data_IF_586602536734
#
_entry.id   IF_586602536734
#
_cell.length_a   1.000
_cell.length_b   1.000
_cell.length_c   1.000
_cell.angle_alpha   90.00
_cell.angle_beta   90.00
_cell.angle_gamma   90.00
#
_symmetry.space_group_name_H-M   'P 1'
#
loop_
_entity.id
_entity.type
_entity.pdbx_description
1 polymer ?
#
# COMPACT_ATOMS: atom_id res chain seq x y z
N UNK A 1 -23.73 15.50 -9.83
CA UNK A 1 -23.39 16.69 -8.92
C UNK A 1 -22.57 15.45 -8.22
N UNK A 2 -22.39 14.46 -8.03
CA UNK A 2 -21.44 13.42 -6.83
C UNK A 2 -20.19 13.05 -7.51
N UNK A 3 -20.09 13.24 -8.26
CA UNK A 3 -18.47 12.73 -9.36
C UNK A 3 -17.64 13.68 -9.52
N UNK A 4 -17.60 14.56 -8.94
CA UNK A 4 -16.71 15.91 -8.64
C UNK A 4 -15.79 15.57 -7.74
N UNK A 5 -16.35 15.02 -6.78
CA UNK A 5 -15.57 14.73 -5.58
C UNK A 5 -14.89 13.57 -5.31
N UNK A 6 -14.91 12.39 -6.04
CA UNK A 6 -14.42 11.23 -6.29
C UNK A 6 -12.70 11.33 -6.38
N UNK A 7 -12.12 11.82 -5.30
CA UNK A 7 -10.96 11.05 -5.26
C UNK A 7 -9.57 11.18 -5.55
N UNK A 8 -8.95 12.50 -5.58
CA UNK A 8 -7.60 12.67 -5.99
C UNK A 8 -6.78 13.94 -4.98
N UNK A 9 -7.84 14.29 -4.18
CA UNK A 9 -7.35 15.78 -3.19
C UNK A 9 -7.10 14.89 -1.75
N UNK A 10 -7.90 13.61 -1.24
CA UNK A 10 -7.72 13.17 -0.32
C UNK A 10 -7.68 11.71 -0.15
N UNK A 11 -6.93 11.24 0.74
CA UNK A 11 -6.79 9.76 0.52
C UNK A 11 -7.02 9.25 2.67
N UNK A 12 -7.47 8.57 2.33
CA UNK A 12 -8.08 7.55 3.62
C UNK A 12 -6.63 6.82 4.18
N UNK A 13 -6.11 6.73 5.02
CA UNK A 13 -5.35 5.80 5.95
C UNK A 13 -6.25 4.86 7.06
N UNK A 14 -6.85 3.38 6.85
CA UNK A 14 -7.40 3.08 7.74
C UNK A 14 -6.70 3.10 8.94
N UNK A 15 -7.20 2.72 10.12
CA UNK A 15 -6.44 2.48 11.58
C UNK A 15 -5.60 1.25 11.68
N UNK A 16 -6.62 0.32 11.10
CA UNK A 16 -6.24 -1.35 11.07
C UNK A 16 -5.53 -1.47 10.03
N UNK A 17 -4.85 -2.24 10.23
CA UNK A 17 -4.34 -3.51 9.30
C UNK A 17 -4.84 -4.41 8.26
N UNK A 18 -5.58 -4.49 9.65
CA UNK A 18 -7.16 -5.53 8.64
C UNK A 18 -7.44 -5.51 7.51
N UNK A 19 -7.72 -3.89 7.07
CA UNK A 19 -7.69 -3.13 5.78
C UNK A 19 -7.11 -3.42 4.68
N UNK A 20 -5.97 -4.14 4.89
CA UNK A 20 -5.07 -5.09 3.63
C UNK A 20 -5.86 -6.02 3.06
N UNK A 21 -5.55 -6.92 2.20
CA UNK A 21 -6.24 -7.64 1.64
C UNK A 21 -5.23 -8.81 2.32
N UNK A 22 -5.60 -9.66 2.94
CA UNK A 22 -5.08 -11.11 3.17
C UNK A 22 -4.29 -12.02 2.07
N UNK A 23 -5.33 -12.42 0.87
CA UNK A 23 -5.18 -12.80 -0.52
C UNK A 23 -4.42 -12.32 -1.46
N UNK A 24 -3.95 -10.97 -1.02
CA UNK A 24 -2.97 -10.62 -2.23
C UNK A 24 -1.38 -9.85 -1.47
N UNK A 25 -0.77 -10.09 -2.29
CA UNK A 25 0.83 -9.59 -2.17
C UNK A 25 0.50 -8.01 -2.07
N UNK A 26 1.30 -7.81 -0.67
CA UNK A 26 1.21 -6.02 -0.47
C UNK A 26 1.94 -5.24 -1.94
N UNK A 27 2.66 -5.53 -2.60
CA UNK A 27 3.13 -4.57 -3.85
C UNK A 27 2.50 -4.47 -4.70
N UNK A 28 1.35 -5.68 -4.96
CA UNK A 28 0.05 -5.19 -5.99
C UNK A 28 -1.05 -4.40 -5.08
N UNK A 29 -1.02 -4.31 -3.58
CA UNK A 29 -1.82 -3.35 -2.89
C UNK A 29 -1.39 -1.83 -2.88
N UNK A 30 -0.20 -2.01 -2.60
CA UNK A 30 0.45 -0.87 -2.90
C UNK A 30 0.07 0.00 -4.39
N UNK A 31 0.13 -0.77 -5.17
CA UNK A 31 -0.05 -0.08 -6.73
C UNK A 31 -1.72 0.36 -6.76
N UNK A 32 -2.25 -0.11 -5.79
CA UNK A 32 -4.10 0.20 -5.73
C UNK A 32 -4.66 -0.22 -6.49
N UNK A 33 -5.94 0.55 -7.23
CA UNK A 33 -6.70 0.43 -8.70
C UNK A 33 -6.34 0.57 -9.62
N UNK A 34 -5.15 1.52 -9.89
CA UNK A 34 -4.44 2.55 -10.83
C UNK A 34 -3.57 1.44 -11.51
N UNK A 35 -2.57 1.62 -12.34
CA UNK A 35 -1.46 1.06 -13.23
C UNK A 35 -0.57 0.76 -12.19
N UNK A 36 0.09 -0.63 -12.27
CA UNK A 36 1.01 -0.77 -11.74
C UNK A 36 2.37 0.45 -11.38
N UNK A 37 2.75 0.54 -10.01
CA UNK A 37 3.91 1.41 -10.06
C UNK A 37 5.19 0.65 -11.06
N UNK A 38 5.91 1.43 -11.56
CA UNK A 38 7.03 0.96 -12.31
C UNK A 38 7.95 0.22 -10.70
N UNK A 39 8.80 -1.09 -11.11
CA UNK A 39 9.15 -1.72 -10.05
C UNK A 39 10.07 -0.99 -9.17
N UNK A 40 10.71 0.29 -9.88
CA UNK A 40 12.00 0.98 -8.62
C UNK A 40 11.21 2.29 -8.12
N UNK A 41 9.71 2.46 -8.65
CA UNK A 41 9.03 3.58 -8.07
C UNK A 41 8.62 3.19 -6.72
N UNK A 42 8.11 1.87 -7.17
CA UNK A 42 7.70 0.76 -5.29
C UNK A 42 8.59 0.58 -5.15
N UNK A 43 9.71 0.22 -5.07
CA UNK A 43 10.85 0.31 -4.24
C UNK A 43 11.24 1.28 -3.52
N UNK A 44 11.78 2.73 -3.62
CA UNK A 44 11.45 3.79 -3.54
C UNK A 44 10.54 4.13 -2.64
N UNK A 45 9.38 3.66 -2.41
CA UNK A 45 8.26 3.66 -1.67
C UNK A 45 8.79 3.18 -0.36
N UNK A 46 8.91 1.83 -0.68
CA UNK A 46 9.00 1.07 0.59
C UNK A 46 10.48 1.35 1.57
N UNK A 47 11.68 1.90 0.31
CA UNK A 47 12.74 2.08 1.56
C UNK A 47 12.53 3.46 1.54
N UNK A 48 11.25 4.71 1.46
CA UNK A 48 11.29 5.52 1.98
C UNK A 48 10.67 4.96 3.68
N UNK A 49 9.97 4.31 3.24
CA UNK A 49 8.93 3.71 4.57
C UNK A 49 9.67 2.87 5.44
N UNK A 50 11.44 2.12 5.01
CA UNK A 50 11.95 1.33 5.78
C UNK A 50 11.32 -0.32 5.98
N UNK A 51 11.08 -0.30 4.61
CA UNK A 51 10.67 -2.09 4.75
C UNK A 51 11.33 -2.04 2.76
N UNK A 52 12.09 -3.17 3.60
CA UNK A 52 13.03 -3.97 2.78
C UNK A 52 11.99 -4.13 1.04
N UNK A 53 12.66 -4.39 0.16
CA UNK A 53 12.07 -4.30 -0.92
C UNK A 53 11.65 -6.19 -1.41
N UNK A 54 11.66 -7.02 -0.75
CA UNK A 54 11.75 -8.19 -0.71
C UNK A 54 10.00 -8.18 -0.34
N UNK A 55 9.44 -7.21 0.30
CA UNK A 55 8.20 -6.82 0.98
C UNK A 55 7.13 -7.02 0.08
N UNK A 56 7.38 -6.44 -0.92
CA UNK A 56 6.55 -6.53 -2.19
C UNK A 56 5.85 -8.18 -2.88
N UNK A 57 6.57 -8.84 -2.41
CA UNK A 57 6.48 -10.30 -2.71
C UNK A 57 5.37 -11.20 -1.54
N UNK A 58 5.37 -10.33 -0.64
CA UNK A 58 4.91 -11.15 0.74
C UNK A 58 3.39 -10.85 1.16
N UNK A 59 2.59 -11.33 1.38
CA UNK A 59 1.03 -11.15 1.86
C UNK A 59 0.97 -10.75 3.37
N UNK A 60 -0.14 -10.03 3.80
CA UNK A 60 0.06 -9.12 5.06
C UNK A 60 0.05 -9.73 6.16
N UNK A 61 -0.51 -11.77 5.93
CA UNK A 61 -0.23 -11.97 7.50
C UNK A 61 1.10 -12.20 8.08
N UNK A 62 2.08 -12.32 6.56
CA UNK A 62 3.45 -12.10 6.70
C UNK A 62 4.91 -11.57 6.97
N UNK A 63 3.65 -10.39 7.65
CA UNK A 63 3.97 -8.99 7.97
C UNK A 63 4.38 -9.04 9.36
N UNK A 64 5.86 -8.06 10.00
CA UNK A 64 5.08 -7.68 11.33
C UNK A 64 4.00 -6.97 11.63
N UNK A 65 3.37 -6.41 12.30
CA UNK A 65 2.09 -5.92 12.48
C UNK A 65 2.42 -3.83 12.20
N UNK A 66 4.07 -3.89 12.51
CA UNK A 66 5.06 -2.59 12.40
C UNK A 66 5.07 -2.89 10.83
N UNK A 67 5.48 -3.80 9.94
CA UNK A 67 5.39 -3.23 8.98
C UNK A 67 4.18 -3.38 8.00
N UNK A 68 3.09 -4.02 8.47
CA UNK A 68 1.80 -4.07 7.62
C UNK A 68 0.97 -2.32 7.60
N UNK A 69 1.50 -1.71 9.17
CA UNK A 69 0.93 -0.47 9.19
C UNK A 69 1.66 0.50 8.14
N UNK A 70 3.19 0.24 8.28
CA UNK A 70 3.81 1.02 6.74
C UNK A 70 3.77 0.80 5.70
N UNK A 71 3.26 -0.34 5.16
CA UNK A 71 2.27 -0.53 3.87
C UNK A 71 0.82 0.14 4.03
N UNK A 72 0.26 -0.41 4.73
CA UNK A 72 -1.16 0.59 4.56
C UNK A 72 -1.23 1.95 4.78
N UNK A 73 0.26 2.93 5.00
CA UNK A 73 0.11 4.33 5.05
C UNK A 73 0.81 4.17 3.65
N UNK A 74 1.56 3.14 2.78
CA UNK A 74 1.85 3.42 1.80
C UNK A 74 1.10 3.38 0.44
N UNK A 75 0.08 2.53 0.79
CA UNK A 75 -1.45 2.28 0.04
C UNK A 75 -2.54 3.39 -0.24
N UNK A 76 -1.72 4.41 0.62
CA UNK A 76 -3.09 5.88 0.90
C UNK A 76 -1.97 7.19 0.29
N UNK A 77 -1.28 7.01 -0.23
CA UNK A 77 0.00 7.95 -1.13
C UNK A 77 0.03 7.43 -2.66
#
# INVERSE_FOLDING_TARGET
MQAKLRGTEIALVPQSVAFLDPLMKVGRQVDGHQKPYPVEKRRELFRRFGLPEKTEKLYPFQLSGGMARRVLVSTAL
#
